data_IF_253591408042
#
_entry.id   IF_253591408042
#
_cell.length_a   1.000
_cell.length_b   1.000
_cell.length_c   1.000
_cell.angle_alpha   90.00
_cell.angle_beta   90.00
_cell.angle_gamma   90.00
#
_symmetry.space_group_name_H-M   'P 1'
#
loop_
_entity.id
_entity.type
_entity.pdbx_description
1 polymer ?
#
# COMPACT_ATOMS: atom_id res chain seq x y z
N UNK A 1 19.40 12.21 11.44
CA UNK A 1 18.58 11.48 10.45
C UNK A 1 17.48 10.82 10.70
N UNK A 2 16.18 10.78 10.48
CA UNK A 2 15.15 10.01 10.57
C UNK A 2 15.29 8.83 9.55
N UNK A 3 14.50 7.22 9.90
CA UNK A 3 14.62 6.55 8.92
C UNK A 3 13.92 5.93 9.40
N UNK A 4 12.57 6.11 10.16
CA UNK A 4 11.71 5.86 11.02
C UNK A 4 10.01 5.04 9.95
N UNK A 5 10.59 4.99 8.47
CA UNK A 5 9.62 4.48 7.69
C UNK A 5 8.29 5.59 7.61
N UNK A 6 7.29 5.16 6.46
CA UNK A 6 6.12 5.56 6.29
C UNK A 6 5.25 6.26 7.15
N UNK A 7 5.49 5.80 8.46
CA UNK A 7 4.31 6.27 9.89
C UNK A 7 5.23 6.32 10.60
N UNK A 8 6.34 5.75 10.74
CA UNK A 8 7.29 7.03 12.14
C UNK A 8 7.46 7.87 11.84
N UNK A 9 8.00 8.01 10.59
CA UNK A 9 8.56 9.48 10.31
C UNK A 9 8.08 10.81 10.91
N UNK A 10 6.40 10.36 9.85
CA UNK A 10 5.71 11.70 10.45
C UNK A 10 4.94 11.90 11.66
N UNK A 11 5.14 10.48 12.19
CA UNK A 11 5.05 10.53 13.80
C UNK A 11 5.55 11.20 14.23
N UNK A 12 7.22 11.09 14.38
CA UNK A 12 7.85 11.84 15.20
C UNK A 12 8.31 13.16 14.70
N UNK A 13 8.04 13.63 13.65
CA UNK A 13 8.04 15.03 13.26
C UNK A 13 6.64 15.40 13.73
N UNK A 14 5.36 15.12 13.70
CA UNK A 14 4.47 15.82 14.30
C UNK A 14 4.24 15.96 15.78
N UNK A 15 5.00 15.03 16.35
CA UNK A 15 4.91 14.88 18.14
C UNK A 15 6.29 16.22 18.52
N UNK A 16 7.32 16.31 17.70
CA UNK A 16 8.58 16.78 17.58
C UNK A 16 8.03 18.66 17.27
N UNK A 17 6.60 18.63 16.51
CA UNK A 17 6.49 20.53 16.50
C UNK A 17 6.14 20.71 15.10
N UNK A 18 6.60 19.75 14.22
CA UNK A 18 6.94 20.04 12.91
C UNK A 18 6.05 19.73 12.20
N UNK A 19 4.93 20.33 11.37
CA UNK A 19 3.87 19.77 10.81
C UNK A 19 2.40 20.86 10.52
N UNK A 20 1.19 20.25 10.28
CA UNK A 20 0.21 21.20 9.99
C UNK A 20 0.03 21.86 11.70
N UNK A 21 0.01 23.18 11.61
CA UNK A 21 0.01 24.11 12.78
C UNK A 21 -1.25 23.93 13.72
N UNK A 22 -2.49 23.71 13.05
CA UNK A 22 -3.70 23.40 13.44
C UNK A 22 -3.86 22.07 14.23
N UNK A 23 -3.10 21.05 13.54
CA UNK A 23 -3.38 20.09 14.30
C UNK A 23 -2.66 20.06 15.76
N UNK A 24 -1.54 20.31 15.48
CA UNK A 24 -0.42 20.80 16.32
C UNK A 24 -1.32 21.17 17.36
N UNK A 25 -1.61 22.29 17.72
CA UNK A 25 -2.20 23.11 18.80
C UNK A 25 -3.56 22.50 19.40
N UNK A 26 -4.03 22.17 18.46
CA UNK A 26 -5.48 21.16 18.98
C UNK A 26 -5.10 19.97 20.04
N UNK A 27 -4.08 19.41 20.03
CA UNK A 27 -3.29 18.62 20.66
C UNK A 27 -2.11 19.21 21.92
N UNK A 28 -2.16 20.56 21.96
CA UNK A 28 -1.21 21.33 22.58
C UNK A 28 0.34 20.75 22.71
N UNK A 29 0.55 20.62 21.26
CA UNK A 29 1.95 20.30 20.91
C UNK A 29 2.48 21.84 20.45
N UNK A 30 3.68 22.45 21.14
CA UNK A 30 4.21 23.47 20.96
C UNK A 30 4.53 23.60 19.32
N UNK A 31 4.29 24.41 18.27
CA UNK A 31 4.49 24.68 16.88
C UNK A 31 6.14 25.22 17.06
N UNK A 32 6.80 23.82 16.68
CA UNK A 32 8.43 24.47 16.04
C UNK A 32 8.50 25.36 14.80
N UNK A 33 7.91 24.20 13.91
CA UNK A 33 7.45 24.76 12.29
C UNK A 33 6.29 23.87 11.57
N UNK A 34 5.56 24.91 10.98
CA UNK A 34 4.66 24.99 10.29
C UNK A 34 4.95 24.58 9.17
N UNK A 35 4.99 23.15 8.97
CA UNK A 35 5.02 22.32 7.25
C UNK A 35 3.56 21.19 7.23
N UNK A 36 2.75 21.88 6.52
CA UNK A 36 1.61 21.30 6.27
C UNK A 36 1.44 19.60 5.36
N UNK A 37 2.79 19.87 4.96
CA UNK A 37 2.86 18.50 3.99
C UNK A 37 3.19 17.24 4.57
N UNK A 38 3.48 17.25 6.25
CA UNK A 38 4.00 16.35 7.35
C UNK A 38 2.46 15.35 7.45
N UNK A 39 2.71 14.18 6.99
CA UNK A 39 1.58 13.09 7.48
C UNK A 39 0.43 13.11 6.05
N UNK A 40 0.58 13.96 5.51
CA UNK A 40 -0.33 14.00 3.84
C UNK A 40 0.16 13.19 2.85
N UNK A 41 -0.19 12.64 1.88
CA UNK A 41 -0.09 12.30 1.07
C UNK A 41 0.36 10.96 0.68
N UNK A 42 -0.43 9.97 1.67
CA UNK A 42 -0.35 8.62 2.41
C UNK A 42 -0.70 8.12 1.23
N UNK A 43 -0.11 6.69 0.70
CA UNK A 43 -0.02 5.85 -0.58
C UNK A 43 0.28 4.40 -0.13
N UNK A 44 -0.62 3.49 -1.27
CA UNK A 44 0.10 1.91 -0.40
C UNK A 44 -0.51 1.82 -1.97
N UNK A 45 -0.11 0.22 -2.30
CA UNK A 45 -1.23 -0.46 -3.42
C UNK A 45 -1.85 -1.18 -2.67
N UNK A 46 -3.61 -0.60 -3.13
CA UNK A 46 -4.45 -1.59 -2.74
C UNK A 46 -4.31 -2.52 -3.52
N UNK A 47 -5.27 -3.86 -2.72
CA UNK A 47 -5.03 -4.78 -3.51
C UNK A 47 -6.68 -5.95 -3.26
N UNK A 48 -7.19 -6.63 -3.92
CA UNK A 48 -8.43 -7.38 -3.74
C UNK A 48 -8.13 -8.57 -4.57
N UNK A 49 -9.26 -9.67 -4.64
CA UNK A 49 -8.77 -11.53 -4.90
C UNK A 49 -10.01 -11.70 -5.67
N UNK A 50 -9.84 -12.67 -6.29
CA UNK A 50 -10.24 -13.75 -6.72
C UNK A 50 -10.13 -15.40 -6.33
N UNK A 51 -10.55 -16.10 -5.50
CA UNK A 51 -10.32 -16.93 -4.73
C UNK A 51 -11.13 -18.28 -5.44
N UNK A 52 -10.16 -19.47 -6.08
CA UNK A 52 -10.81 -20.36 -6.05
C UNK A 52 -11.00 -22.24 -5.23
N UNK A 53 -11.59 -22.91 -5.55
CA UNK A 53 -11.36 -24.15 -4.80
C UNK A 53 -10.90 -25.03 -5.72
N UNK A 54 -9.84 -25.96 -5.18
CA UNK A 54 -9.24 -27.21 -6.50
C UNK A 54 -9.73 -28.43 -5.49
N UNK A 55 -10.06 -29.23 -6.92
CA UNK A 55 -10.26 -30.59 -6.75
C UNK A 55 -9.35 -31.47 -6.10
N UNK A 56 -7.56 -31.47 -6.01
CA UNK A 56 -7.06 -31.75 -5.86
C UNK A 56 -6.27 -30.61 -3.94
N UNK A 57 -5.50 -31.46 -3.71
CA UNK A 57 -4.85 -30.84 -2.32
C UNK A 57 -3.88 -29.93 -3.16
N UNK A 58 -3.32 -28.77 -2.36
CA UNK A 58 -2.12 -27.92 -3.28
C UNK A 58 -1.45 -27.74 -2.15
N UNK A 59 -0.33 -28.23 -2.38
CA UNK A 59 0.76 -28.13 -0.92
C UNK A 59 1.06 -26.61 -0.77
N UNK A 60 0.84 -25.87 0.34
CA UNK A 60 0.82 -24.89 0.86
C UNK A 60 2.23 -24.84 1.39
N UNK A 61 3.56 -25.58 1.11
CA UNK A 61 4.45 -25.54 2.03
C UNK A 61 5.40 -24.40 1.36
N UNK A 62 4.92 -22.90 2.17
CA UNK A 62 6.35 -22.10 2.26
C UNK A 62 5.65 -21.19 1.70
N UNK A 63 6.58 -19.98 1.64
CA UNK A 63 5.86 -19.02 0.97
C UNK A 63 6.46 -18.92 -0.55
N UNK A 64 5.86 -19.45 -1.37
CA UNK A 64 6.31 -19.97 -2.81
C UNK A 64 7.20 -18.85 -3.63
N UNK A 65 7.45 -19.42 -4.55
CA UNK A 65 7.38 -18.09 -6.01
C UNK A 65 6.18 -18.00 -6.55
N UNK A 66 5.81 -16.79 -6.05
CA UNK A 66 4.57 -16.43 -6.54
C UNK A 66 4.83 -16.07 -7.67
N UNK A 67 4.30 -16.38 -9.00
CA UNK A 67 4.18 -15.06 -10.77
C UNK A 67 3.40 -14.18 -10.36
N UNK A 68 4.39 -13.07 -10.26
CA UNK A 68 3.83 -11.74 -11.25
C UNK A 68 3.33 -11.30 -12.25
N UNK A 69 2.45 -10.96 -12.28
CA UNK A 69 2.02 -10.02 -13.70
C UNK A 69 1.79 -8.60 -13.75
N UNK A 70 2.51 -8.15 -14.66
CA UNK A 70 2.38 -6.30 -14.47
C UNK A 70 1.98 -6.23 -15.86
N UNK A 71 0.74 -5.69 -15.87
CA UNK A 71 -0.05 -5.35 -16.97
C UNK A 71 -0.35 -3.92 -16.83
N UNK A 72 -0.90 -3.16 -18.15
CA UNK A 72 -1.42 -2.02 -18.47
C UNK A 72 -3.06 -2.38 -18.67
N UNK A 73 -4.08 -1.29 -17.80
CA UNK A 73 -5.39 -1.77 -17.68
C UNK A 73 -6.04 -1.10 -19.22
N UNK A 74 -5.43 -0.39 -20.05
CA UNK A 74 -5.43 0.17 -21.37
C UNK A 74 -3.81 -0.02 -22.17
N UNK A 75 -4.26 0.39 -23.59
CA UNK A 75 -3.08 0.24 -24.14
C UNK A 75 -2.21 1.30 -24.14
N UNK A 76 -2.58 2.69 -24.05
CA UNK A 76 -1.85 3.95 -23.67
C UNK A 76 -1.15 3.76 -22.33
N UNK A 77 -1.72 3.73 -20.68
CA UNK A 77 -1.22 3.55 -19.93
C UNK A 77 0.18 2.89 -19.83
N UNK A 78 0.76 3.59 -18.57
CA UNK A 78 1.60 2.70 -18.18
C UNK A 78 1.52 1.72 -17.38
N UNK A 79 2.31 0.57 -17.44
CA UNK A 79 1.63 -0.35 -16.39
C UNK A 79 1.16 -0.14 -15.02
N UNK A 80 -0.01 -0.13 -14.70
CA UNK A 80 -0.63 0.02 -13.98
C UNK A 80 -1.62 -0.62 -12.59
N UNK A 81 -1.53 -2.11 -13.18
CA UNK A 81 -1.97 -3.32 -12.25
C UNK A 81 -1.18 -4.29 -12.34
N UNK A 82 -0.88 -4.91 -11.20
CA UNK A 82 -0.32 -6.26 -10.53
C UNK A 82 -1.26 -6.93 -10.66
N UNK A 83 -1.08 -8.36 -10.95
CA UNK A 83 -1.43 -9.72 -10.45
C UNK A 83 -0.61 -10.51 -10.08
N UNK A 84 -0.86 -11.27 -8.41
CA UNK A 84 -0.24 -12.43 -8.17
C UNK A 84 -1.09 -13.35 -7.99
N UNK A 85 -0.30 -14.59 -8.61
CA UNK A 85 -1.28 -15.76 -8.25
C UNK A 85 -0.24 -16.44 -6.77
N UNK A 86 -1.76 -16.49 -5.98
CA UNK A 86 -1.00 -17.72 -4.89
C UNK A 86 -1.48 -18.97 -4.79
N UNK A 87 -0.85 -19.94 -4.11
CA UNK A 87 -1.24 -21.09 -4.71
C UNK A 87 -1.99 -21.46 -2.98
N UNK A 88 -2.61 -20.78 -2.36
CA UNK A 88 -3.60 -20.79 -1.54
C UNK A 88 -4.21 -19.66 -1.59
N UNK A 89 -5.73 -20.36 -1.33
CA UNK A 89 -7.04 -19.96 -0.85
C UNK A 89 -6.71 -18.63 0.27
N UNK A 90 -7.01 -17.27 -0.33
CA UNK A 90 -7.25 -15.90 1.07
C UNK A 90 -8.71 -16.13 0.51
N UNK A 91 -9.52 -16.34 1.61
CA UNK A 91 -10.25 -16.15 2.87
C UNK A 91 -11.20 -14.80 2.42
N UNK A 92 -12.04 -14.23 2.18
CA UNK A 92 -12.52 -13.14 2.25
C UNK A 92 -12.45 -13.02 3.64
N UNK A 93 -11.91 -11.74 3.67
CA UNK A 93 -12.10 -11.40 5.47
C UNK A 93 -13.27 -11.00 6.02
N UNK A 94 -13.81 -12.12 7.28
CA UNK A 94 -15.00 -10.88 7.62
C UNK A 94 -14.84 -9.41 8.13
N UNK A 95 -15.49 -8.66 7.74
CA UNK A 95 -15.69 -7.27 8.11
C UNK A 95 -15.39 -7.41 9.72
N UNK A 96 -13.93 -6.90 10.22
CA UNK A 96 -13.77 -6.47 11.85
C UNK A 96 -12.79 -7.45 12.09
N UNK A 97 -12.63 -8.80 11.46
CA UNK A 97 -11.70 -9.54 11.95
C UNK A 97 -10.26 -8.90 11.38
N UNK A 98 -9.27 -9.13 12.41
CA UNK A 98 -7.58 -8.35 12.91
C UNK A 98 -6.53 -8.71 11.78
N UNK A 99 -6.18 -7.65 11.36
CA UNK A 99 -5.22 -7.99 9.89
C UNK A 99 -4.23 -8.64 10.74
N UNK A 100 -4.01 -10.10 10.40
CA UNK A 100 -2.76 -11.20 10.63
C UNK A 100 -1.36 -10.33 9.33
N UNK A 101 -0.25 -9.86 9.88
CA UNK A 101 0.51 -10.00 9.02
C UNK A 101 0.60 -10.48 7.64
N UNK A 102 0.58 -10.57 6.73
CA UNK A 102 0.80 -11.71 5.26
C UNK A 102 2.28 -12.48 5.73
N UNK A 103 2.27 -13.85 5.86
CA UNK A 103 3.29 -14.47 6.08
C UNK A 103 3.68 -14.65 7.59
N UNK A 104 2.29 -14.18 8.24
CA UNK A 104 2.64 -14.97 9.91
C UNK A 104 2.52 -16.32 9.82
N UNK A 105 2.64 -17.02 11.54
CA UNK A 105 2.28 -18.29 11.01
C UNK A 105 0.99 -18.63 11.75
N UNK A 106 0.41 -17.10 12.11
CA UNK A 106 -0.78 -17.01 12.70
C UNK A 106 -2.07 -16.99 11.14
N UNK A 107 -1.35 -16.64 9.56
CA UNK A 107 -2.30 -16.71 8.70
C UNK A 107 -1.96 -18.01 8.53
N UNK A 108 -2.46 -18.66 9.01
CA UNK A 108 -3.14 -19.88 8.14
C UNK A 108 -4.60 -20.51 8.43
N UNK A 109 -5.19 -19.79 6.96
CA UNK A 109 -6.54 -19.92 6.91
C UNK A 109 -6.87 -21.34 7.30
N UNK A 110 -7.65 -21.92 7.68
CA UNK A 110 -8.42 -23.36 7.93
C UNK A 110 -8.15 -24.15 6.61
N UNK A 111 -7.71 -25.02 6.09
CA UNK A 111 -7.24 -25.63 5.06
C UNK A 111 -8.07 -26.30 4.16
N UNK A 112 -8.40 -24.97 3.38
CA UNK A 112 -9.34 -25.17 2.11
C UNK A 112 -8.08 -25.24 1.17
N UNK A 113 -8.31 -26.23 0.40
CA UNK A 113 -7.47 -26.27 -0.86
C UNK A 113 -8.17 -25.33 -2.09
N UNK A 114 -7.09 -24.67 -2.53
CA UNK A 114 -7.65 -23.48 -3.15
C UNK A 114 -6.62 -22.19 -3.79
N UNK A 115 -6.48 -21.50 -4.99
CA UNK A 115 -5.28 -20.57 -5.29
C UNK A 115 -6.47 -19.40 -5.11
N UNK A 116 -5.64 -18.47 -5.06
CA UNK A 116 -6.26 -17.13 -5.41
C UNK A 116 -5.22 -16.12 -6.47
N UNK A 117 -5.74 -15.28 -7.12
CA UNK A 117 -5.43 -14.45 -8.08
C UNK A 117 -5.89 -12.46 -7.15
N UNK A 118 -4.19 -12.11 -6.64
CA UNK A 118 -4.55 -10.79 -6.15
C UNK A 118 -4.51 -10.23 -7.38
N UNK A 119 -5.30 -8.64 -7.46
CA UNK A 119 -4.85 -7.94 -8.22
C UNK A 119 -4.87 -6.74 -7.38
N UNK A 120 -4.40 -5.23 -7.86
CA UNK A 120 -3.87 -4.39 -7.36
C UNK A 120 -3.24 -3.49 -7.93
N UNK A 121 -3.78 -2.10 -7.43
CA UNK A 121 -3.08 -0.59 -8.25
C UNK A 121 -1.58 -0.50 -8.11
N UNK A 122 -0.74 -0.24 -9.23
CA UNK A 122 0.56 0.26 -9.12
C UNK A 122 0.89 1.85 -8.86
N UNK A 123 -0.20 2.74 -9.27
CA UNK A 123 -0.21 3.87 -9.52
C UNK A 123 -1.67 4.81 -8.88
N UNK A 124 -1.93 4.51 -7.53
CA UNK A 124 -3.41 4.64 -7.04
C UNK A 124 -3.28 6.20 -7.12
N UNK A 125 -4.68 6.77 -7.53
CA UNK A 125 -4.49 8.70 -7.36
C UNK A 125 -5.41 8.86 -5.86
N UNK A 126 -6.11 7.90 -5.45
CA UNK A 126 -6.21 8.56 -4.38
C UNK A 126 -4.60 8.87 -2.97
N UNK A 127 -5.41 9.39 -2.07
CA UNK A 127 -4.07 10.64 -1.29
C UNK A 127 -4.92 9.88 0.41
N UNK A 128 -4.21 9.09 1.22
CA UNK A 128 -4.26 8.75 2.60
C UNK A 128 -3.65 10.25 3.66
N UNK A 129 -3.68 10.17 5.01
CA UNK A 129 -3.55 10.77 5.03
C UNK A 129 -2.91 10.25 6.62
N UNK A 130 -1.87 10.39 7.36
CA UNK A 130 -1.47 10.10 9.02
C UNK A 130 -1.18 11.22 9.88
N UNK A 131 -2.05 11.28 10.98
CA UNK A 131 -2.49 12.56 12.29
C UNK A 131 -2.20 11.55 13.52
N UNK A 132 -1.83 12.42 14.06
CA UNK A 132 -1.53 12.18 15.55
C UNK A 132 -2.66 11.69 16.39
N UNK A 133 -3.08 10.72 17.17
CA UNK A 133 -4.18 10.48 18.02
C UNK A 133 -4.10 11.58 19.04
N UNK A 134 -2.96 11.70 20.14
CA UNK A 134 -2.66 12.67 20.87
C UNK A 134 -1.21 13.31 20.92
N UNK A 135 -0.66 13.56 22.14
CA UNK A 135 0.97 13.60 22.42
C UNK A 135 1.79 13.02 22.66
N UNK A 136 1.34 11.90 23.22
CA UNK A 136 2.61 10.62 23.21
C UNK A 136 2.77 9.84 22.20
N UNK A 137 3.94 10.01 22.20
CA UNK A 137 4.34 9.48 21.05
C UNK A 137 4.59 7.79 20.99
N UNK A 138 3.83 7.46 22.04
CA UNK A 138 3.94 5.78 21.96
C UNK A 138 2.52 5.47 21.78
N UNK A 139 1.38 6.49 21.40
CA UNK A 139 0.09 6.26 20.95
C UNK A 139 0.23 5.66 19.21
N UNK A 140 -0.15 4.92 19.17
CA UNK A 140 -0.99 4.68 17.82
C UNK A 140 -1.35 5.67 16.94
N UNK A 141 -0.80 6.18 15.65
CA UNK A 141 -1.61 7.54 14.98
C UNK A 141 -2.40 6.56 14.72
N UNK A 142 -3.30 7.88 13.97
CA UNK A 142 -4.83 7.83 13.21
C UNK A 142 -4.17 7.70 11.60
N UNK A 143 -4.48 6.67 11.13
CA UNK A 143 -3.86 6.32 9.66
C UNK A 143 -5.25 6.08 8.72
N UNK A 144 -5.91 6.73 7.67
CA UNK A 144 -6.56 7.36 6.78
C UNK A 144 -6.10 7.28 5.53
N UNK A 145 -6.29 5.61 4.74
CA UNK A 145 -5.29 5.16 3.96
C UNK A 145 -6.17 5.75 2.36
N UNK A 146 -7.48 6.53 2.83
CA UNK A 146 -7.93 7.64 1.54
C UNK A 146 -8.34 6.22 0.55
N UNK A 147 -8.36 5.18 0.65
CA UNK A 147 -8.63 4.02 -0.55
C UNK A 147 -10.14 4.59 -1.05
N UNK A 148 -9.68 4.60 -2.55
CA UNK A 148 -10.79 5.04 -3.39
C UNK A 148 -11.74 6.19 -3.25
N UNK A 149 -10.84 7.12 -2.51
CA UNK A 149 -11.00 8.72 -2.23
C UNK A 149 -11.46 9.04 -3.78
N UNK A 150 -10.53 8.97 -4.65
CA UNK A 150 -10.36 9.20 -6.25
C UNK A 150 -11.43 7.93 -7.27
N UNK A 151 -12.32 8.33 -7.82
CA UNK A 151 -13.54 7.04 -8.24
C UNK A 151 -12.05 6.41 -9.09
N UNK A 152 -11.62 7.40 -9.80
CA UNK A 152 -10.79 6.23 -10.57
C UNK A 152 -10.14 4.73 -10.42
N UNK A 153 -9.77 4.78 -9.35
CA UNK A 153 -9.08 3.80 -8.62
C UNK A 153 -10.13 2.75 -8.41
N UNK A 154 -11.03 2.70 -8.06
CA UNK A 154 -12.49 1.84 -7.42
C UNK A 154 -12.50 1.67 -9.72
N UNK A 155 -12.58 2.24 -10.11
CA UNK A 155 -13.15 1.90 -11.71
C UNK A 155 -11.81 1.14 -12.55
N UNK A 156 -10.62 1.38 -11.76
CA UNK A 156 -9.09 -0.08 -12.38
C UNK A 156 -9.33 -1.13 -11.39
N UNK A 157 -9.91 -0.75 -9.77
CA UNK A 157 -10.01 -1.87 -9.33
C UNK A 157 -10.73 -2.85 -9.92
N UNK A 158 -12.19 -2.58 -10.32
CA UNK A 158 -13.33 -2.98 -10.61
C UNK A 158 -12.36 -3.85 -12.80
N UNK A 159 -11.28 -3.31 -12.88
CA UNK A 159 -11.00 -3.75 -14.15
C UNK A 159 -9.63 -4.96 -13.86
N UNK A 160 -8.87 -4.77 -13.06
CA UNK A 160 -7.96 -5.32 -12.56
C UNK A 160 -8.86 -7.23 -11.99
N UNK A 161 -9.82 -6.68 -10.90
CA UNK A 161 -10.65 -7.60 -10.84
C UNK A 161 -11.32 -8.93 -11.63
N UNK A 162 -11.90 -8.51 -13.07
CA UNK A 162 -12.18 -8.92 -14.00
C UNK A 162 -10.59 -9.35 -14.72
N UNK A 163 -9.81 -8.87 -14.73
CA UNK A 163 -8.18 -9.74 -15.29
C UNK A 163 -7.74 -10.79 -14.40
N UNK A 164 -8.22 -10.19 -12.96
CA UNK A 164 -7.84 -11.75 -12.12
C UNK A 164 -8.35 -12.81 -12.21
N UNK A 165 -9.68 -12.54 -12.16
CA UNK A 165 -10.96 -13.92 -12.99
C UNK A 165 -10.60 -14.17 -13.84
N UNK A 166 -10.00 -13.92 -15.13
CA UNK A 166 -9.59 -14.21 -16.37
C UNK A 166 -8.90 -15.14 -16.04
N UNK A 167 -7.81 -14.46 -15.53
CA UNK A 167 -6.16 -15.55 -15.17
C UNK A 167 -7.10 -17.06 -14.00
N UNK A 168 -8.18 -16.47 -13.63
CA UNK A 168 -8.42 -17.92 -12.33
C UNK A 168 -9.14 -18.84 -13.54
N UNK A 169 -9.89 -18.48 -14.29
CA UNK A 169 -10.85 -19.35 -14.50
C UNK A 169 -10.32 -19.87 -16.44
N UNK A 170 -9.14 -19.31 -16.44
CA UNK A 170 -8.16 -19.76 -17.80
C UNK A 170 -8.43 -21.62 -18.01
N UNK A 171 -8.15 -22.07 -18.89
CA UNK A 171 -8.44 -23.40 -19.39
C UNK A 171 -7.00 -24.95 -18.91
N UNK A 172 -6.35 -23.61 -18.70
CA UNK A 172 -5.31 -24.35 -17.94
C UNK A 172 -5.05 -24.81 -16.56
N UNK A 173 -6.24 -24.25 -15.97
CA UNK A 173 -6.43 -24.33 -14.58
C UNK A 173 -7.44 -25.04 -14.36
N UNK A 174 -8.46 -25.69 -15.22
CA UNK A 174 -9.61 -26.83 -15.45
C UNK A 174 -9.36 -27.74 -14.75
N UNK A 175 -8.54 -28.62 -14.83
CA UNK A 175 -7.74 -29.59 -13.93
C UNK A 175 -8.23 -29.74 -12.42
N UNK A 176 -7.62 -28.72 -11.91
CA UNK A 176 -7.89 -27.93 -10.85
C UNK A 176 -8.83 -27.26 -10.42
N UNK A 177 -9.63 -26.13 -10.76
CA UNK A 177 -10.09 -25.68 -10.08
C UNK A 177 -12.04 -26.15 -9.96
N UNK A 178 -12.90 -26.21 -9.21
CA UNK A 178 -13.79 -26.78 -8.52
C UNK A 178 -15.01 -25.61 -9.31
N UNK A 179 -14.36 -24.26 -8.30
CA UNK A 179 -15.54 -23.25 -7.94
C UNK A 179 -14.83 -21.80 -7.92
N UNK A 180 -15.52 -20.87 -8.08
CA UNK A 180 -15.15 -19.72 -7.99
C UNK A 180 -15.60 -19.01 -6.32
N UNK A 181 -14.76 -18.68 -5.11
CA UNK A 181 -15.30 -19.01 -3.78
C UNK A 181 -15.54 -17.35 -3.51
N UNK A 182 -14.65 -16.66 -4.35
CA UNK A 182 -14.92 -15.20 -4.09
C UNK A 182 -14.21 -14.70 -5.38
N UNK A 183 -15.08 -13.32 -5.56
CA UNK A 183 -16.52 -12.80 -5.01
C UNK A 183 -17.58 -13.78 -4.96
N UNK A 184 -17.36 -14.70 -6.13
CA UNK A 184 -18.39 -16.13 -6.44
C UNK A 184 -18.68 -15.91 -7.67
N UNK A 185 -19.48 -16.41 -8.26
CA UNK A 185 -19.86 -16.66 -9.80
C UNK A 185 -21.17 -15.39 -10.13
N UNK A 186 -21.67 -15.58 -9.21
CA UNK A 186 -23.28 -14.33 -8.95
C UNK A 186 -22.60 -12.91 -9.48
N UNK A 187 -21.38 -12.79 -8.84
CA UNK A 187 -20.77 -11.04 -8.76
C UNK A 187 -20.63 -10.37 -10.44
N UNK A 188 -21.63 -10.27 -11.05
CA UNK A 188 -21.19 -10.15 -12.61
C UNK A 188 -20.75 -8.87 -13.28
N UNK A 189 -22.16 -8.01 -12.41
CA UNK A 189 -22.38 -6.63 -12.24
C UNK A 189 -21.37 -6.02 -12.24
N UNK A 190 -20.74 -4.89 -12.98
CA UNK A 190 -19.72 -3.59 -12.19
C UNK A 190 -20.25 -2.90 -11.07
N UNK A 191 -21.78 -2.87 -10.41
CA UNK A 191 -22.00 -2.89 -9.09
C UNK A 191 -21.54 -3.84 -8.02
N UNK A 192 -22.10 -5.16 -8.38
CA UNK A 192 -21.95 -6.08 -8.01
C UNK A 192 -20.40 -5.99 -6.96
N UNK A 193 -19.44 -6.08 -7.84
CA UNK A 193 -17.63 -6.03 -8.46
C UNK A 193 -17.62 -4.69 -7.66
N UNK A 194 -17.97 -3.56 -7.48
CA UNK A 194 -17.42 -2.21 -6.78
C UNK A 194 -17.57 -2.74 -5.31
N UNK A 195 -18.90 -3.46 -4.50
CA UNK A 195 -19.39 -3.73 -3.69
C UNK A 195 -18.39 -4.29 -3.30
N UNK A 196 -18.01 -5.39 -3.72
CA UNK A 196 -16.79 -6.61 -3.45
C UNK A 196 -15.61 -6.00 -3.43
N UNK A 197 -15.05 -5.25 -4.42
CA UNK A 197 -13.93 -4.40 -3.99
C UNK A 197 -13.79 -3.62 -2.94
N UNK A 198 -14.89 -2.99 -2.52
CA UNK A 198 -14.64 -2.08 -1.30
C UNK A 198 -14.60 -2.69 -0.33
N UNK A 199 -15.22 -4.20 -0.22
CA UNK A 199 -15.36 -5.19 1.12
C UNK A 199 -13.92 -5.97 1.30
N UNK A 200 -13.59 -6.29 0.36
CA UNK A 200 -12.23 -7.16 -0.45
C UNK A 200 -10.79 -6.12 0.02
N UNK A 201 -11.10 -4.86 -0.06
CA UNK A 201 -9.78 -4.42 -0.29
C UNK A 201 -8.91 -4.28 0.80
N UNK A 202 -7.51 -4.41 0.79
CA UNK A 202 -6.38 -4.65 1.80
C UNK A 202 -5.11 -4.20 1.44
N UNK A 203 -4.74 -4.10 2.40
CA UNK A 203 -3.06 -3.45 1.68
C UNK A 203 -2.40 -4.42 1.34
N UNK A 204 -1.15 -4.14 0.62
CA UNK A 204 0.07 -5.20 0.26
C UNK A 204 1.49 -4.53 1.54
N UNK A 205 0.98 -3.71 2.35
CA UNK A 205 1.48 -3.03 3.36
C UNK A 205 2.81 -2.22 2.56
N UNK A 206 2.60 -1.52 1.39
CA UNK A 206 3.76 -0.86 0.41
C UNK A 206 3.62 0.73 1.43
N UNK A 207 3.14 1.15 2.27
CA UNK A 207 3.05 2.56 2.75
C UNK A 207 4.20 3.59 2.63
N UNK A 208 4.42 4.55 1.71
CA UNK A 208 4.86 5.46 1.52
C UNK A 208 4.52 7.19 1.65
N UNK A 209 5.29 8.42 1.04
CA UNK A 209 4.75 9.58 0.59
C UNK A 209 4.44 10.60 1.60
N UNK A 210 4.47 10.05 2.95
CA UNK A 210 4.06 10.89 4.32
C UNK A 210 5.02 12.05 5.05
N UNK A 211 6.17 12.46 3.98
CA UNK A 211 6.77 13.19 4.02
C UNK A 211 7.71 13.56 2.79
N UNK A 212 6.88 13.65 1.67
CA UNK A 212 7.12 13.94 0.42
C UNK A 212 7.98 14.49 0.24
N UNK A 213 8.94 14.16 -0.70
CA UNK A 213 9.94 15.34 -1.80
C UNK A 213 9.77 16.06 -2.67
N UNK A 214 10.44 17.59 -2.38
CA UNK A 214 10.05 18.07 -3.67
C UNK A 214 10.31 19.85 -3.52
N UNK A 215 9.93 20.69 -3.54
CA UNK A 215 10.10 21.98 -3.82
C UNK A 215 8.73 22.75 -3.61
N UNK A 216 7.47 22.47 -3.43
CA UNK A 216 6.42 22.76 -3.68
C UNK A 216 5.79 23.16 -2.31
N UNK A 217 5.09 24.39 -2.18
CA UNK A 217 4.23 24.06 -0.20
C UNK A 217 4.10 23.10 0.35
N UNK A 218 3.41 21.71 -0.13
CA UNK A 218 3.60 20.62 0.80
C UNK A 218 4.41 19.71 0.92
N UNK A 219 5.85 19.81 0.56
CA UNK A 219 7.27 19.36 -0.07
C UNK A 219 7.86 19.23 1.82
N UNK A 220 7.76 18.28 2.15
CA UNK A 220 8.88 18.01 3.44
C UNK A 220 10.12 18.08 3.49
N UNK A 221 10.51 17.53 2.54
CA UNK A 221 11.89 17.54 2.19
C UNK A 221 12.27 18.18 0.81
N UNK A 222 13.52 18.58 0.71
CA UNK A 222 14.03 19.06 -0.34
C UNK A 222 14.78 18.30 -1.10
N UNK A 223 15.18 18.40 -2.39
CA UNK A 223 15.88 17.63 -3.05
C UNK A 223 17.28 16.67 -2.77
N UNK A 224 18.00 17.50 -1.37
CA UNK A 224 18.87 16.74 -1.26
C UNK A 224 18.28 15.65 0.10
N UNK A 225 17.08 15.37 0.50
CA UNK A 225 16.24 15.20 1.49
C UNK A 225 16.30 16.01 2.88
N UNK A 226 16.91 17.30 2.86
CA UNK A 226 16.61 18.38 4.11
C UNK A 226 15.34 18.25 4.50
N UNK A 227 14.85 18.52 5.55
CA UNK A 227 13.42 18.64 6.05
C UNK A 227 13.40 20.26 6.42
N UNK A 228 12.41 21.07 5.06
CA UNK A 228 12.17 22.29 5.07
C UNK A 228 12.40 23.17 6.49
N UNK A 229 12.71 24.30 6.34
CA UNK A 229 12.59 24.93 7.89
C UNK A 229 13.31 24.33 9.11
N UNK A 230 14.05 23.37 9.10
CA UNK A 230 14.67 22.81 9.83
C UNK A 230 16.06 21.98 9.64
N UNK A 231 16.98 23.40 10.20
CA UNK A 231 18.53 23.47 10.19
C UNK A 231 18.94 21.62 10.88
N UNK A 232 20.00 20.98 10.11
CA UNK A 232 20.86 19.97 10.40
C UNK A 232 19.68 18.50 10.41
N UNK A 233 18.55 18.37 10.16
CA UNK A 233 17.22 17.18 10.08
C UNK A 233 17.00 17.04 8.77
N UNK A 234 16.97 15.44 8.35
CA UNK A 234 16.96 14.93 7.18
C UNK A 234 16.19 13.99 7.25
N UNK A 235 15.32 13.27 6.40
CA UNK A 235 14.48 11.94 6.67
C UNK A 235 14.81 11.10 4.88
N UNK A 236 15.31 9.39 5.10
CA UNK A 236 15.51 8.97 4.62
C UNK A 236 14.70 7.68 4.70
N UNK A 237 13.86 7.33 4.19
CA UNK A 237 12.82 6.18 3.83
C UNK A 237 11.80 6.69 3.05
N UNK A 238 10.54 5.19 2.99
CA UNK A 238 9.79 5.39 2.32
C UNK A 238 8.87 6.44 2.60
N UNK A 239 8.65 7.05 3.62
CA UNK A 239 7.89 8.51 3.38
C UNK A 239 8.27 9.75 2.32
N UNK A 240 9.64 9.53 2.01
CA UNK A 240 10.38 10.81 0.81
C UNK A 240 9.34 10.47 -0.55
N UNK A 241 8.71 9.19 -0.76
CA UNK A 241 8.84 9.17 -2.33
C UNK A 241 7.61 10.12 -2.68
N UNK A 242 7.30 10.75 -3.37
CA UNK A 242 6.39 11.71 -3.96
C UNK A 242 5.32 10.90 -4.86
N UNK A 243 5.68 10.18 -5.07
CA UNK A 243 4.85 8.84 -5.51
C UNK A 243 5.20 7.50 -5.46
N UNK A 244 3.97 6.92 -5.43
CA UNK A 244 4.57 5.36 -5.02
C UNK A 244 5.18 4.41 -6.62
N UNK A 245 6.26 3.75 -6.20
CA UNK A 245 6.33 3.31 -7.52
C UNK A 245 5.74 2.07 -8.13
N UNK A 246 5.59 1.92 -9.40
CA UNK A 246 4.67 0.59 -9.89
C UNK A 246 5.37 -0.24 -9.81
N UNK A 247 5.91 -0.99 -8.28
CA UNK A 247 6.95 -2.24 -8.39
C UNK A 247 6.56 -2.62 -6.27
N UNK A 248 7.23 -3.22 -5.52
CA UNK A 248 7.23 -3.54 -4.82
C UNK A 248 8.43 -2.65 -3.73
N UNK A 249 7.78 -1.52 -2.57
CA UNK A 249 8.54 -0.58 -2.70
C UNK A 249 10.00 -0.80 -2.01
N UNK A 250 10.20 -1.92 -1.38
CA UNK A 250 11.50 -2.04 -0.84
C UNK A 250 12.67 -1.81 -1.31
N UNK A 251 12.91 -2.26 -2.79
CA UNK A 251 14.22 -2.17 -3.88
C UNK A 251 14.48 -0.55 -3.66
N UNK A 252 13.16 0.52 -3.86
CA UNK A 252 13.28 1.70 -3.62
C UNK A 252 13.79 2.43 -2.60
N UNK A 253 13.46 1.92 -1.56
CA UNK A 253 13.71 2.00 0.09
C UNK A 253 15.20 2.15 -0.08
N UNK A 254 15.69 0.53 -0.19
CA UNK A 254 17.02 0.93 -0.27
C UNK A 254 17.97 1.91 -0.91
N UNK A 255 17.39 1.70 -2.42
CA UNK A 255 18.56 2.55 -3.55
C UNK A 255 18.20 4.32 -2.64
N UNK A 256 16.74 4.50 -2.19
CA UNK A 256 16.68 6.37 -1.30
C UNK A 256 17.99 5.83 -0.43
N UNK A 257 17.89 4.84 0.44
CA UNK A 257 19.02 5.24 1.66
C UNK A 257 20.54 5.22 0.99
N UNK A 258 20.65 4.50 -0.07
CA UNK A 258 22.42 4.78 -0.70
C UNK A 258 22.92 6.17 -1.47
N UNK A 259 21.49 6.61 -1.94
CA UNK A 259 21.39 8.30 -2.23
C UNK A 259 21.75 8.76 -0.82
N UNK A 260 20.93 9.02 0.14
CA UNK A 260 20.90 9.84 1.05
C UNK A 260 22.18 9.59 1.99
N UNK A 261 23.57 8.17 1.96
CA UNK A 261 24.27 8.05 2.44
C UNK A 261 25.27 8.92 1.28
N UNK A 262 25.46 8.39 0.25
CA UNK A 262 26.03 9.71 -1.12
C UNK A 262 26.01 10.85 -0.86
N UNK A 263 24.93 11.57 -0.46
CA UNK A 263 24.42 12.56 -0.10
C UNK A 263 25.60 13.31 1.38
N UNK A 264 25.74 12.41 2.24
CA UNK A 264 26.02 12.84 3.26
C UNK A 264 27.52 12.62 3.64
N UNK A 265 27.99 11.76 2.94
CA UNK A 265 29.25 11.46 2.41
C UNK A 265 30.40 12.12 1.47
N UNK A 266 29.43 13.34 0.96
CA UNK A 266 29.91 13.40 -0.54
C UNK A 266 30.38 13.05 -1.66
N UNK A 267 30.28 11.87 -1.82
CA UNK A 267 30.19 10.86 -2.43
C UNK A 267 28.76 11.37 -3.72
N UNK A 268 30.01 11.12 -5.02
CA UNK A 268 28.74 11.19 -6.01
C UNK A 268 28.55 10.03 -6.59
N UNK A 269 26.90 9.88 -6.52
CA UNK A 269 25.94 8.60 -7.43
C UNK A 269 26.65 8.33 -8.47
#
# INVERSE_FOLDING_TARGET
>A
MLAAGAIGSPQLLLVSGVGPAEQLWHLAIDVVHHLPGVGENLQDHPFAQVTFTTREPVDAGGMPDTPHLVLRSDSAADPDLQLVFVHFPLPHRKPGAAMEPWGSSAWQPERMDGYSVLCSLQRPYSRGSLKLAGPDPRESPLIDLGYYTDPRDLDLMVTALRRARQMGTANALDRWRTCELAPGGEVTSDAEMREYVKLATSSLCHLVGTCAIGTGERAVVDPDLRVHGIGGLRVADASVMPSIVAANANATVLAIAERAAAILTGQSA
#
